data_IF_850480339862
#
_entry.id   IF_850480339862
#
_cell.length_a   1.000
_cell.length_b   1.000
_cell.length_c   1.000
_cell.angle_alpha   90.00
_cell.angle_beta   90.00
_cell.angle_gamma   90.00
#
_symmetry.space_group_name_H-M   'P 1'
#
loop_
_entity.id
_entity.type
_entity.pdbx_description
1 polymer ?
#
# COMPACT_ATOMS: atom_id res chain seq x y z
N UNK A 1 -3.05 -17.23 0.92
CA UNK A 1 -2.09 -16.65 1.71
C UNK A 1 -2.65 -16.39 2.69
N UNK A 2 -2.41 -16.94 4.23
CA UNK A 2 -2.74 -16.63 5.49
C UNK A 2 -2.47 -15.09 5.71
N UNK A 3 -3.98 -14.75 6.80
CA UNK A 3 -3.63 -13.22 6.85
C UNK A 3 -2.08 -13.05 7.49
N UNK A 4 -1.74 -13.55 8.50
CA UNK A 4 -0.36 -13.60 9.00
C UNK A 4 1.09 -13.74 8.17
N UNK A 5 1.10 -14.02 7.04
CA UNK A 5 1.61 -13.94 6.15
C UNK A 5 1.75 -12.67 5.28
N UNK A 6 0.42 -12.32 5.18
CA UNK A 6 0.55 -10.71 4.58
C UNK A 6 0.78 -9.84 5.31
N UNK A 7 0.60 -9.77 6.94
CA UNK A 7 0.65 -8.58 7.75
C UNK A 7 2.53 -8.71 7.47
N UNK A 8 3.67 -9.80 8.00
CA UNK A 8 4.96 -9.94 7.94
C UNK A 8 5.23 -9.20 6.51
N UNK A 9 4.60 -9.59 5.16
CA UNK A 9 5.10 -8.70 4.02
C UNK A 9 5.03 -7.39 4.15
N UNK A 10 3.77 -6.76 4.66
CA UNK A 10 3.77 -5.38 4.71
C UNK A 10 4.28 -4.56 6.26
N UNK A 11 4.61 -5.31 6.71
CA UNK A 11 4.98 -4.40 8.08
C UNK A 11 6.58 -3.92 7.58
N UNK A 12 7.36 -4.15 6.93
CA UNK A 12 8.55 -3.46 6.90
C UNK A 12 8.46 -2.50 5.66
N UNK A 13 7.56 -2.08 4.83
CA UNK A 13 7.04 -0.90 4.41
C UNK A 13 6.29 -0.08 5.09
N UNK A 14 6.02 -0.64 6.47
CA UNK A 14 5.76 1.03 7.17
C UNK A 14 7.14 1.87 7.11
N UNK A 15 7.37 2.81 6.23
CA UNK A 15 8.27 3.41 6.06
C UNK A 15 7.59 5.05 5.38
N UNK A 16 7.67 6.65 6.05
CA UNK A 16 7.42 7.20 5.16
C UNK A 16 7.87 7.94 3.76
N UNK A 17 9.30 7.30 3.74
CA UNK A 17 10.29 7.57 2.39
C UNK A 17 9.64 7.00 1.38
N UNK A 18 8.84 5.23 1.68
CA UNK A 18 8.71 4.10 0.43
C UNK A 18 7.24 4.72 0.60
N UNK A 19 7.34 4.12 -0.74
CA UNK A 19 6.06 4.21 -1.26
C UNK A 19 5.55 2.96 -2.04
N UNK A 20 4.27 2.40 -1.49
CA UNK A 20 3.79 1.01 -2.26
C UNK A 20 2.20 1.91 -3.46
N UNK A 21 2.19 0.53 -4.22
CA UNK A 21 0.87 0.72 -5.06
C UNK A 21 -0.07 0.18 -4.41
N UNK A 22 -0.94 1.10 -4.66
CA UNK A 22 -2.58 0.31 -4.29
C UNK A 22 -3.23 0.67 -5.70
N UNK A 23 -3.60 -0.57 -5.66
CA UNK A 23 -4.87 -1.08 -6.97
C UNK A 23 -6.01 -1.32 -6.02
N UNK A 24 -7.56 -0.60 -6.44
CA UNK A 24 -8.46 -0.73 -6.42
C UNK A 24 -9.58 -1.36 -7.50
N UNK A 25 -10.45 -2.01 -7.33
CA UNK A 25 -10.84 -2.54 -8.46
C UNK A 25 -11.63 -1.64 -9.35
N UNK A 26 -11.67 -0.17 -9.51
CA UNK A 26 -12.43 1.05 -10.25
C UNK A 26 -11.12 1.70 -10.41
N UNK A 27 -9.83 1.47 -9.66
CA UNK A 27 -8.89 2.55 -10.33
C UNK A 27 -7.17 1.74 -9.33
N UNK A 28 -6.35 2.04 -10.85
CA UNK A 28 -5.21 1.45 -10.23
C UNK A 28 -3.98 2.10 -10.59
N UNK A 29 -2.60 1.76 -9.91
CA UNK A 29 -1.44 2.39 -9.57
C UNK A 29 -1.46 3.63 -9.00
N UNK A 30 -2.16 3.51 -7.63
CA UNK A 30 -2.56 4.61 -7.25
C UNK A 30 -0.69 4.46 -5.79
N UNK A 31 -0.32 5.75 -5.85
CA UNK A 31 0.72 5.77 -4.66
C UNK A 31 0.36 5.90 -3.40
N UNK A 32 0.80 5.21 -2.15
CA UNK A 32 0.19 5.12 -1.24
C UNK A 32 1.84 4.70 -0.28
N UNK A 33 1.06 5.06 0.90
CA UNK A 33 2.82 5.33 2.24
C UNK A 33 1.66 4.12 3.06
N UNK A 34 2.28 3.45 3.32
CA UNK A 34 1.68 2.44 4.36
C UNK A 34 2.12 3.00 5.77
N UNK A 35 1.72 3.28 6.88
CA UNK A 35 1.70 3.71 8.16
C UNK A 35 1.36 2.96 9.47
N UNK A 36 0.57 1.95 9.60
CA UNK A 36 0.04 1.05 10.24
C UNK A 36 0.09 -0.57 10.00
N UNK A 37 0.33 -1.62 10.26
CA UNK A 37 -0.38 -2.62 10.07
C UNK A 37 -0.61 -3.81 11.62
N UNK A 38 -1.67 -3.72 12.06
CA UNK A 38 -2.04 -4.32 13.25
C UNK A 38 -2.03 -5.81 13.22
N UNK A 39 -1.94 -6.55 12.00
CA UNK A 39 -2.12 -8.03 11.69
C UNK A 39 -3.38 -8.67 11.35
N UNK A 40 -4.27 -7.70 11.53
CA UNK A 40 -5.58 -7.94 10.68
C UNK A 40 -6.40 -6.81 9.93
N UNK A 41 -5.97 -5.54 10.13
CA UNK A 41 -5.67 -4.05 9.11
C UNK A 41 -4.52 -3.65 8.60
N UNK A 42 -4.74 -3.28 7.36
CA UNK A 42 -3.44 -1.89 7.30
C UNK A 42 -3.87 -0.87 6.98
N UNK A 43 -3.32 0.34 7.26
CA UNK A 43 -3.82 1.66 7.40
C UNK A 43 -2.50 2.37 6.34
N UNK A 44 -3.11 3.01 5.29
CA UNK A 44 -2.71 3.65 4.14
C UNK A 44 -2.87 4.85 4.01
N UNK A 45 -1.67 5.69 3.60
CA UNK A 45 -1.99 6.80 3.13
C UNK A 45 -1.70 7.07 1.47
N UNK A 46 -2.71 7.16 1.41
CA UNK A 46 -2.81 7.54 -0.62
C UNK A 46 -2.94 8.55 -1.22
N UNK A 47 -2.28 8.70 -1.78
CA UNK A 47 -1.95 10.15 -2.53
C UNK A 47 -3.32 10.24 -3.48
N UNK A 48 -3.82 11.69 -3.33
CA UNK A 48 -4.32 11.74 -4.81
C UNK A 48 -4.77 12.89 -5.45
N UNK A 49 -5.59 13.39 -6.21
CA UNK A 49 -5.25 14.46 -7.89
C UNK A 49 -5.28 15.08 -7.42
N UNK A 50 -5.35 15.72 -6.16
CA UNK A 50 -5.05 17.14 -5.22
C UNK A 50 -3.70 16.82 -5.24
N UNK A 51 -2.83 17.76 -5.22
CA UNK A 51 -1.27 17.70 -4.48
C UNK A 51 -1.36 18.49 -3.29
N UNK A 52 -0.77 17.58 -2.19
CA UNK A 52 -0.75 17.76 -0.91
C UNK A 52 -2.35 17.01 -0.14
N UNK A 53 -3.34 16.61 -1.02
CA UNK A 53 -4.43 15.95 -0.06
C UNK A 53 -4.02 14.31 -0.28
N UNK A 54 -3.66 13.88 1.14
CA UNK A 54 -4.00 12.63 0.80
C UNK A 54 -4.97 11.85 1.84
N UNK A 55 -5.35 10.66 1.24
CA UNK A 55 -6.73 10.18 2.02
C UNK A 55 -5.75 9.09 3.03
N UNK A 56 -6.29 8.66 4.35
CA UNK A 56 -6.11 7.75 4.94
C UNK A 56 -7.17 6.67 4.78
N UNK A 57 -6.45 5.55 4.62
CA UNK A 57 -7.67 4.15 4.44
C UNK A 57 -7.13 2.99 4.97
N UNK A 58 -7.86 2.63 6.38
CA UNK A 58 -8.02 1.33 6.91
C UNK A 58 -8.84 0.15 6.28
N UNK A 59 -8.19 -0.95 6.05
CA UNK A 59 -8.71 -1.75 4.78
C UNK A 59 -8.09 -3.30 5.77
N UNK A 60 -9.01 -4.33 5.74
CA UNK A 60 -8.83 -5.38 6.34
C UNK A 60 -8.50 -6.13 5.78
N UNK A 61 -7.31 -6.86 5.76
CA UNK A 61 -6.19 -7.71 4.95
C UNK A 61 -6.94 -9.18 4.66
N UNK A 62 -8.34 -9.40 4.67
CA UNK A 62 -8.89 -10.11 4.80
C UNK A 62 -9.18 -9.93 3.03
N UNK A 63 -9.66 -8.90 2.70
CA UNK A 63 -10.17 -8.13 1.39
C UNK A 63 -8.75 -7.62 0.52
N UNK A 64 -7.69 -7.43 1.23
CA UNK A 64 -6.73 -7.18 0.28
C UNK A 64 -5.63 -8.37 -0.47
N UNK A 65 -5.05 -8.00 -2.11
CA UNK A 65 -4.47 -9.35 -2.14
C UNK A 65 -2.82 -8.57 -2.41
N UNK A 66 -1.89 -8.98 -1.82
CA UNK A 66 -0.23 -9.16 -1.67
C UNK A 66 0.34 -8.84 -3.40
N UNK A 67 0.64 -8.34 -3.96
CA UNK A 67 1.56 -8.33 -4.79
C UNK A 67 2.72 -7.81 -4.90
N UNK A 68 3.73 -7.72 -6.14
CA UNK A 68 4.75 -7.41 -6.23
C UNK A 68 5.07 -5.92 -7.80
N UNK A 69 4.87 -4.83 -7.30
CA UNK A 69 5.26 -3.99 -8.55
C UNK A 69 6.36 -3.34 -9.15
N UNK A 70 6.77 -4.80 -10.14
CA UNK A 70 8.23 -4.71 -10.50
C UNK A 70 8.48 -3.09 -11.69
N UNK A 71 7.70 -1.92 -11.81
CA UNK A 71 8.11 -1.19 -12.53
C UNK A 71 8.38 0.02 -11.68
N UNK A 72 8.62 -0.05 -10.24
CA UNK A 72 8.88 0.98 -9.71
C UNK A 72 10.30 0.68 -8.61
N UNK A 73 10.77 1.35 -8.37
CA UNK A 73 11.71 0.74 -7.30
C UNK A 73 11.93 1.18 -5.81
N UNK A 74 12.36 0.69 -4.75
CA UNK A 74 12.14 1.20 -3.35
C UNK A 74 13.19 3.01 -3.14
N UNK A 75 12.63 4.07 -2.60
CA UNK A 75 13.02 5.31 -2.53
C UNK A 75 13.97 5.61 -1.58
N UNK A 76 13.82 4.14 -0.57
CA UNK A 76 15.01 4.73 0.41
C UNK A 76 15.87 4.65 0.53
N UNK A 77 16.89 5.68 0.59
CA UNK A 77 18.58 5.89 0.25
C UNK A 77 19.57 4.34 1.34
N UNK A 78 18.91 5.01 2.41
CA UNK A 78 19.26 4.01 3.95
C UNK A 78 19.23 2.44 3.07
N UNK A 79 18.17 2.16 2.54
CA UNK A 79 17.85 0.54 2.01
C UNK A 79 18.83 -0.21 0.38
N UNK A 80 18.70 -1.43 0.24
CA UNK A 80 19.66 -1.64 -0.61
C UNK A 80 18.00 -1.05 -1.62
N UNK A 81 19.42 -0.90 -3.05
CA UNK A 81 17.61 -0.45 -3.67
C UNK A 81 17.05 -1.56 -4.04
N UNK A 82 16.08 -2.19 -4.53
CA UNK A 82 14.65 -2.82 -4.71
C UNK A 82 13.99 -2.66 -5.49
N UNK A 83 14.40 -3.82 -6.64
CA UNK A 83 13.93 -4.03 -7.95
C UNK A 83 12.17 -4.50 -7.16
N UNK A 84 11.08 -3.63 -7.21
CA UNK A 84 10.05 -3.93 -7.25
C UNK A 84 9.16 -3.04 -5.68
N UNK A 85 8.70 -2.27 -5.70
CA UNK A 85 7.51 -1.83 -4.37
C UNK A 85 6.32 -2.97 -4.65
N UNK A 86 6.16 -3.12 -2.74
CA UNK A 86 4.87 -3.80 -2.47
C UNK A 86 3.57 -3.09 -2.90
N UNK A 87 2.94 -4.17 -3.17
CA UNK A 87 1.75 -3.99 -4.56
C UNK A 87 0.69 -4.21 -3.96
N UNK A 88 -0.64 -3.49 -2.88
CA UNK A 88 -1.58 -4.08 -2.41
C UNK A 88 -3.23 -3.78 -3.20
N UNK A 89 -3.50 -4.98 -3.70
CA UNK A 89 -4.74 -5.40 -4.25
C UNK A 89 -6.18 -5.46 -3.68
N UNK A 90 -6.94 -4.16 -3.42
CA UNK A 90 -7.86 -4.26 -3.00
C UNK A 90 -8.94 -4.90 -3.78
N UNK A 91 -9.57 -5.49 -3.12
CA UNK A 91 -10.74 -6.10 -3.84
C UNK A 91 -12.53 -5.33 -4.48
N UNK A 92 -12.50 -4.45 -3.71
CA UNK A 92 -13.69 -3.09 -3.53
C UNK A 92 -13.51 -2.43 -4.66
N UNK A 93 -13.86 -1.28 -5.01
CA UNK A 93 -13.64 -0.25 -5.17
C UNK A 93 -13.39 0.93 -4.54
N UNK A 94 -12.55 2.18 -4.87
CA UNK A 94 -12.19 3.29 -4.08
C UNK A 94 -13.27 3.68 -3.40
N UNK A 95 -13.10 3.73 -2.21
CA UNK A 95 -13.91 4.60 -1.15
C UNK A 95 -14.08 6.06 -1.78
N UNK A 96 -15.21 6.80 -2.61
CA UNK A 96 -15.22 8.21 -2.51
C UNK A 96 -15.23 9.01 -1.16
N UNK A 97 -14.05 10.03 -0.98
CA UNK A 97 -14.33 10.82 -0.12
C UNK A 97 -15.37 11.98 -0.20
N UNK A 98 -16.27 11.97 0.41
CA UNK A 98 -17.54 13.30 0.41
C UNK A 98 -16.74 14.44 0.43
#
# INVERSE_FOLDING_TARGET
MDVPNKAARIRPWIDPEERVTVDFRDERGLNAEVIECDGQTVTVLLETAFPHYKQQLTLPLSMISIGEDKGHYTRNPERPLQYGRLRLVVHENRPQVV
#
